data_IF_622405670113
#
_entry.id   IF_622405670113
#
_cell.length_a   1.000
_cell.length_b   1.000
_cell.length_c   1.000
_cell.angle_alpha   90.00
_cell.angle_beta   90.00
_cell.angle_gamma   90.00
#
_symmetry.space_group_name_H-M   'P 1'
#
loop_
_entity.id
_entity.type
_entity.pdbx_description
1 polymer ?
#
# COMPACT_ATOMS: atom_id res chain seq x y z
N UNK A 1 4.12 21.51 -23.76
CA UNK A 1 2.29 21.37 -23.09
C UNK A 1 1.71 22.37 -22.56
N UNK A 2 0.56 22.94 -22.60
CA UNK A 2 0.01 24.07 -21.74
C UNK A 2 -0.10 23.40 -20.75
N UNK A 3 -0.29 24.56 -19.19
CA UNK A 3 -1.29 23.77 -18.21
C UNK A 3 -2.76 24.07 -18.26
N UNK A 4 -3.32 24.99 -18.78
CA UNK A 4 -4.92 25.01 -19.58
C UNK A 4 -5.03 23.61 -20.19
N UNK A 5 -4.72 22.73 -21.19
CA UNK A 5 -4.60 21.46 -21.21
C UNK A 5 -5.03 20.28 -19.87
N UNK A 6 -4.32 20.37 -18.89
CA UNK A 6 -4.08 19.59 -17.67
C UNK A 6 -5.41 19.87 -17.40
N UNK A 7 -6.07 21.39 -17.07
CA UNK A 7 -7.17 21.39 -16.04
C UNK A 7 -8.53 20.97 -17.17
N UNK A 8 -8.32 20.90 -18.24
CA UNK A 8 -9.51 20.06 -19.49
C UNK A 8 -9.51 18.51 -19.10
N UNK A 9 -8.25 18.33 -19.17
CA UNK A 9 -8.02 16.36 -18.94
C UNK A 9 -8.54 16.55 -17.47
N UNK A 10 -8.45 17.48 -16.40
CA UNK A 10 -8.97 16.58 -15.35
C UNK A 10 -10.31 16.96 -15.25
N UNK A 11 -11.00 18.17 -15.80
CA UNK A 11 -12.44 17.93 -16.38
C UNK A 11 -13.07 17.21 -17.09
N UNK A 12 -12.38 16.53 -17.43
CA UNK A 12 -13.03 15.46 -18.62
C UNK A 12 -12.86 14.22 -17.28
N UNK A 13 -12.43 14.30 -16.30
CA UNK A 13 -12.36 12.78 -15.33
C UNK A 13 -13.22 13.22 -14.38
N UNK A 14 -14.09 14.54 -13.91
CA UNK A 14 -14.34 15.05 -12.70
C UNK A 14 -15.31 13.81 -12.48
N UNK A 15 -16.36 13.34 -13.17
CA UNK A 15 -17.12 12.60 -12.96
C UNK A 15 -16.77 10.99 -12.15
N UNK A 16 -15.89 10.88 -12.91
CA UNK A 16 -15.24 9.50 -12.40
C UNK A 16 -14.01 9.31 -11.57
N UNK A 17 -13.63 10.49 -11.03
CA UNK A 17 -12.61 10.47 -10.35
C UNK A 17 -13.09 10.71 -8.96
N UNK A 18 -12.99 10.23 -7.77
CA UNK A 18 -12.52 11.17 -6.12
C UNK A 18 -11.97 12.14 -6.18
N UNK A 19 -12.30 12.99 -5.66
CA UNK A 19 -12.14 14.59 -5.26
C UNK A 19 -9.94 14.37 -5.23
N UNK A 20 -9.82 13.56 -4.08
CA UNK A 20 -8.49 12.80 -3.91
C UNK A 20 -7.66 12.86 -4.74
N UNK A 21 -7.57 12.00 -5.78
CA UNK A 21 -7.93 11.18 -7.17
C UNK A 21 -7.08 12.54 -8.07
N UNK A 22 -8.53 13.30 -7.78
CA UNK A 22 -8.28 14.76 -9.02
C UNK A 22 -6.98 15.62 -8.47
N UNK A 23 -6.62 15.73 -7.45
CA UNK A 23 -6.32 16.97 -6.59
C UNK A 23 -4.72 16.40 -7.27
N UNK A 24 -4.81 14.88 -6.78
CA UNK A 24 -3.33 14.41 -6.97
C UNK A 24 -2.48 14.22 -8.35
N UNK A 25 -3.78 13.90 -9.04
CA UNK A 25 -3.05 13.71 -10.72
C UNK A 25 -2.77 15.50 -11.33
N UNK A 26 -3.52 16.13 -10.74
CA UNK A 26 -3.32 17.65 -11.06
C UNK A 26 -2.27 17.49 -10.61
N UNK A 27 -1.92 18.11 -9.44
CA UNK A 27 -0.52 18.38 -8.93
C UNK A 27 0.89 16.75 -9.47
N UNK A 28 0.54 15.87 -9.62
CA UNK A 28 1.86 15.13 -10.38
C UNK A 28 1.62 15.70 -11.43
N UNK A 29 0.95 15.91 -12.76
CA UNK A 29 1.05 15.96 -14.02
C UNK A 29 1.69 17.88 -13.55
N UNK A 30 1.21 19.06 -13.33
CA UNK A 30 1.85 20.30 -13.38
C UNK A 30 3.15 19.74 -13.00
N UNK A 31 3.88 18.86 -11.79
CA UNK A 31 4.87 18.95 -11.91
C UNK A 31 6.31 18.52 -13.06
N UNK A 32 6.08 18.22 -13.54
CA UNK A 32 6.40 17.14 -15.16
C UNK A 32 5.71 18.24 -16.69
N UNK A 33 4.65 19.15 -16.60
CA UNK A 33 3.96 19.28 -17.73
C UNK A 33 5.20 20.20 -18.28
N UNK A 34 6.37 20.91 -18.03
CA UNK A 34 7.37 21.52 -18.66
C UNK A 34 7.93 20.48 -19.88
N UNK A 35 7.88 19.72 -19.06
CA UNK A 35 9.11 18.20 -19.97
C UNK A 35 8.54 17.43 -20.59
N UNK A 36 6.81 17.70 -20.99
CA UNK A 36 6.17 16.53 -21.70
C UNK A 36 6.80 17.09 -23.12
N UNK A 37 7.37 16.54 -23.71
CA UNK A 37 7.45 17.06 -25.26
C UNK A 37 6.73 16.24 -26.19
N UNK A 38 7.38 15.82 -27.55
CA UNK A 38 6.82 14.97 -28.29
C UNK A 38 8.09 14.03 -28.56
N UNK A 39 9.07 13.64 -27.80
CA UNK A 39 10.09 12.80 -27.76
C UNK A 39 10.12 12.49 -26.06
N UNK A 40 9.38 11.27 -25.64
CA UNK A 40 9.67 10.79 -24.03
C UNK A 40 10.67 10.49 -23.57
N UNK A 41 12.01 10.61 -24.30
CA UNK A 41 13.69 10.33 -23.54
C UNK A 41 13.63 11.43 -22.61
N UNK A 42 13.16 12.95 -23.22
CA UNK A 42 13.58 14.20 -22.36
C UNK A 42 12.82 14.41 -21.38
N UNK A 43 11.58 13.89 -21.08
CA UNK A 43 10.82 13.40 -19.70
C UNK A 43 11.73 12.08 -19.42
N UNK A 44 12.34 11.32 -19.87
CA UNK A 44 12.82 10.37 -19.18
C UNK A 44 14.05 10.47 -18.20
N UNK A 45 15.13 11.93 -18.98
CA UNK A 45 16.02 11.97 -18.51
C UNK A 45 15.81 12.89 -17.36
N UNK A 46 15.03 13.89 -17.96
CA UNK A 46 14.72 14.66 -16.72
C UNK A 46 14.36 13.95 -15.34
N UNK A 47 13.59 12.76 -15.54
CA UNK A 47 13.19 12.48 -14.16
C UNK A 47 14.25 11.65 -13.90
N UNK A 48 15.08 10.84 -14.29
CA UNK A 48 16.11 10.31 -13.51
C UNK A 48 17.28 11.28 -13.10
N UNK A 49 17.64 12.13 -14.11
CA UNK A 49 18.27 13.40 -13.35
C UNK A 49 17.92 13.91 -11.95
N UNK A 50 16.22 13.98 -11.74
CA UNK A 50 16.33 14.20 -10.41
C UNK A 50 15.99 13.27 -9.37
N UNK A 51 16.68 12.26 -9.51
CA UNK A 51 17.04 11.11 -8.96
C UNK A 51 15.66 10.38 -8.64
N UNK A 52 14.67 10.35 -9.69
CA UNK A 52 13.31 9.90 -9.48
C UNK A 52 13.82 8.43 -9.35
N UNK A 53 13.02 7.38 -8.58
CA UNK A 53 13.06 5.85 -8.47
C UNK A 53 12.54 5.04 -9.53
N UNK A 54 12.88 4.71 -10.05
CA UNK A 54 12.31 3.70 -11.25
C UNK A 54 10.73 3.19 -11.50
N UNK A 55 10.14 3.01 -9.89
CA UNK A 55 8.76 2.95 -10.19
C UNK A 55 8.52 4.27 -9.88
N UNK A 56 8.84 5.27 -9.18
CA UNK A 56 8.06 6.82 -9.79
C UNK A 56 8.03 7.01 -10.97
N UNK A 57 9.04 6.62 -11.79
CA UNK A 57 9.42 7.00 -12.91
C UNK A 57 8.12 6.29 -13.79
N UNK A 58 7.68 5.18 -13.74
CA UNK A 58 6.88 4.02 -14.49
C UNK A 58 5.35 4.46 -13.87
N UNK A 59 4.99 5.47 -12.94
CA UNK A 59 4.14 5.98 -12.93
C UNK A 59 3.79 7.13 -13.46
N UNK A 60 4.36 8.05 -12.96
CA UNK A 60 4.39 9.10 -14.17
C UNK A 60 4.53 8.85 -15.26
N UNK A 61 5.21 8.13 -16.08
CA UNK A 61 5.07 7.91 -17.28
C UNK A 61 3.75 7.43 -18.03
N UNK A 62 2.74 6.41 -16.73
CA UNK A 62 1.89 6.07 -17.06
C UNK A 62 0.72 7.21 -17.03
N UNK A 63 0.78 8.09 -16.26
CA UNK A 63 -0.19 9.35 -16.02
C UNK A 63 0.40 10.12 -17.19
N UNK A 64 1.46 10.28 -17.97
CA UNK A 64 1.68 10.98 -19.20
C UNK A 64 1.10 10.54 -20.05
N UNK A 65 1.23 9.59 -20.77
CA UNK A 65 0.89 8.47 -21.60
C UNK A 65 -1.08 9.02 -21.17
N UNK A 66 -1.60 8.73 -20.48
CA UNK A 66 -3.29 8.99 -20.80
C UNK A 66 -3.73 10.37 -21.14
N UNK A 67 -2.41 11.51 -20.47
CA UNK A 67 -3.14 12.61 -20.52
C UNK A 67 -2.27 13.09 -22.06
N UNK A 68 -1.33 12.73 -22.64
CA UNK A 68 -0.72 12.48 -23.90
C UNK A 68 -2.03 12.25 -24.79
N UNK A 69 -2.22 11.22 -24.62
CA UNK A 69 -3.54 10.63 -25.48
C UNK A 69 -4.66 11.51 -25.43
N UNK A 70 -4.99 12.12 -24.31
CA UNK A 70 -6.29 13.04 -24.39
C UNK A 70 -5.77 14.06 -25.23
N UNK A 71 -4.62 14.55 -24.77
CA UNK A 71 -4.28 15.72 -25.72
C UNK A 71 -3.85 16.00 -27.26
N UNK A 72 -3.50 14.52 -27.62
CA UNK A 72 -2.58 14.66 -29.15
C UNK A 72 -3.70 13.95 -29.83
N UNK A 73 -4.53 12.97 -29.16
CA UNK A 73 -4.91 11.74 -29.61
C UNK A 73 -4.27 10.56 -30.36
N UNK A 74 -2.30 10.33 -29.33
CA UNK A 74 -1.37 9.55 -29.76
C UNK A 74 -0.93 9.09 -28.65
N UNK A 75 -0.52 7.75 -29.14
CA UNK A 75 -0.03 6.37 -28.04
C UNK A 75 1.33 6.76 -27.50
N UNK A 76 2.05 7.98 -28.52
CA UNK A 76 3.65 8.06 -28.15
C UNK A 76 4.15 7.27 -26.78
N UNK A 77 3.77 8.03 -25.87
CA UNK A 77 4.50 7.78 -24.85
C UNK A 77 3.95 6.36 -23.73
N UNK A 78 2.74 6.18 -24.99
CA UNK A 78 2.37 4.53 -24.12
C UNK A 78 3.37 3.91 -25.40
N UNK A 79 3.23 4.01 -25.96
CA UNK A 79 4.54 2.91 -26.85
C UNK A 79 5.56 3.16 -26.69
N UNK A 80 6.16 4.15 -25.96
CA UNK A 80 7.33 4.49 -25.86
C UNK A 80 7.82 3.43 -23.87
N UNK A 81 6.61 3.58 -23.41
CA UNK A 81 6.50 2.64 -22.02
C UNK A 81 6.86 0.95 -22.51
N UNK A 82 6.31 0.36 -23.59
CA UNK A 82 5.75 -0.78 -23.77
C UNK A 82 7.51 -1.38 -24.71
N UNK A 83 8.11 -0.71 -25.37
CA UNK A 83 8.91 -0.72 -26.09
C UNK A 83 10.59 -0.41 -25.58
N UNK A 84 10.24 0.11 -24.36
CA UNK A 84 11.54 -0.01 -22.75
C UNK A 84 10.88 -0.74 -21.88
N UNK A 85 9.72 -1.15 -21.65
CA UNK A 85 9.26 -2.69 -20.94
C UNK A 85 10.94 -3.13 -20.04
N UNK A 86 11.92 -3.06 -20.21
CA UNK A 86 13.04 -3.62 -19.78
C UNK A 86 13.54 -2.61 -18.64
N UNK A 87 13.24 -1.00 -18.96
CA UNK A 87 14.22 -0.32 -17.93
C UNK A 87 12.99 -0.40 -16.90
N UNK A 88 11.28 -0.66 -16.80
CA UNK A 88 11.04 -1.10 -15.72
C UNK A 88 10.71 -2.34 -15.35
N UNK A 89 11.36 -3.67 -15.62
CA UNK A 89 11.27 -4.78 -15.13
C UNK A 89 12.23 -4.91 -13.88
N UNK A 90 11.23 -5.46 -12.85
CA UNK A 90 11.76 -5.57 -11.26
C UNK A 90 11.52 -4.50 -10.40
N UNK A 91 10.83 -3.42 -10.77
CA UNK A 91 10.69 -2.24 -10.60
C UNK A 91 9.80 -2.35 -9.04
N UNK A 92 8.87 -3.06 -8.95
CA UNK A 92 8.02 -3.70 -7.91
C UNK A 92 8.53 -4.25 -7.36
N UNK A 93 10.20 -4.43 -7.02
CA UNK A 93 11.12 -5.60 -5.81
C UNK A 93 10.35 -4.88 -4.23
N UNK A 94 9.61 -5.93 -3.73
CA UNK A 94 9.32 -5.79 -2.48
C UNK A 94 10.35 -5.55 -1.53
N UNK A 95 10.76 -4.83 -0.77
CA UNK A 95 11.46 -5.24 0.66
C UNK A 95 10.85 -6.10 1.59
N UNK A 96 11.89 -6.84 2.04
CA UNK A 96 11.46 -7.57 3.58
C UNK A 96 11.08 -6.58 5.02
N UNK A 97 10.37 -6.78 5.58
CA UNK A 97 10.55 -6.10 7.12
C UNK A 97 11.58 -6.15 7.37
N UNK A 98 12.66 -5.46 7.89
CA UNK A 98 13.75 -6.07 9.13
C UNK A 98 13.30 -6.50 10.10
N UNK A 99 11.77 -6.06 11.20
CA UNK A 99 11.68 -6.56 12.17
C UNK A 99 10.32 -7.22 11.81
N UNK A 100 10.32 -8.10 12.94
CA UNK A 100 9.17 -8.93 13.34
C UNK A 100 8.14 -8.73 14.42
N UNK A 101 7.08 -9.46 14.41
CA UNK A 101 5.21 -8.56 15.08
C UNK A 101 6.12 -8.82 16.27
N UNK A 102 6.89 -9.53 17.55
CA UNK A 102 7.10 -9.24 18.68
C UNK A 102 7.56 -8.03 18.73
N UNK A 103 8.84 -7.75 18.13
CA UNK A 103 9.92 -6.14 18.15
C UNK A 103 9.10 -5.49 18.31
N UNK A 104 7.59 -5.55 16.84
CA UNK A 104 6.75 -4.12 16.51
C UNK A 104 5.98 -4.00 17.59
N UNK A 105 5.38 -5.17 18.71
CA UNK A 105 4.54 -4.84 20.18
C UNK A 105 5.57 -4.29 20.73
N UNK A 106 6.81 -4.81 21.19
CA UNK A 106 7.53 -3.85 22.16
C UNK A 106 8.17 -2.52 21.71
N UNK A 107 8.13 -2.23 20.87
CA UNK A 107 7.85 -0.39 19.94
C UNK A 107 6.95 -0.13 20.33
N UNK A 108 5.61 -0.51 19.90
CA UNK A 108 4.75 0.17 19.98
C UNK A 108 4.39 0.72 21.81
N UNK A 109 4.39 -0.25 22.52
CA UNK A 109 4.74 -0.19 24.06
C UNK A 109 5.14 1.18 24.61
N UNK A 110 6.57 0.89 24.09
CA UNK A 110 7.31 2.54 24.27
C UNK A 110 6.74 4.29 24.08
N UNK A 111 5.77 3.74 22.94
CA UNK A 111 4.86 5.30 23.04
C UNK A 111 4.52 5.65 24.66
N UNK A 112 4.89 7.15 24.52
CA UNK A 112 3.90 7.52 25.91
C UNK A 112 2.69 8.41 25.46
N UNK A 113 2.28 8.26 24.50
CA UNK A 113 0.57 8.48 23.94
C UNK A 113 -0.33 7.35 24.44
N UNK A 114 -0.98 7.38 25.33
CA UNK A 114 -1.78 5.70 25.19
C UNK A 114 -2.65 5.68 23.96
N UNK A 115 -3.66 6.69 23.57
CA UNK A 115 -4.43 6.78 22.27
C UNK A 115 -3.82 6.56 21.17
N UNK A 116 -2.50 6.70 20.62
CA UNK A 116 -1.89 6.30 19.70
C UNK A 116 -1.19 5.11 19.88
N UNK A 117 -1.02 4.45 20.75
CA UNK A 117 -0.38 3.08 20.70
C UNK A 117 -1.74 2.10 21.02
N UNK A 118 -2.82 2.66 21.76
CA UNK A 118 -4.26 1.41 21.38
C UNK A 118 -4.07 1.84 20.09
N UNK A 119 -4.55 3.02 19.43
CA UNK A 119 -4.61 2.29 17.62
C UNK A 119 -3.47 1.82 16.90
N UNK A 120 -2.28 1.71 17.58
CA UNK A 120 -1.40 0.66 16.74
C UNK A 120 -1.47 -1.02 17.04
N UNK A 121 -1.71 -1.28 18.11
CA UNK A 121 -2.23 -2.28 18.91
C UNK A 121 -3.47 -2.96 18.26
N UNK A 122 -4.30 -1.94 17.74
CA UNK A 122 -5.98 -2.18 17.13
C UNK A 122 -5.26 -2.57 15.78
N UNK A 123 -4.48 -2.10 14.67
CA UNK A 123 -4.26 -2.24 13.99
C UNK A 123 -3.16 -3.46 13.22
N UNK A 124 -2.57 -3.37 14.63
CA UNK A 124 -1.19 -4.44 14.22
C UNK A 124 -2.10 -6.19 14.30
N UNK A 125 -2.93 -5.62 15.61
CA UNK A 125 -4.02 -7.40 16.09
C UNK A 125 -5.12 -7.68 14.90
N UNK A 126 -5.54 -6.43 14.27
CA UNK A 126 -6.55 -7.04 13.08
C UNK A 126 -5.84 -6.70 11.55
N UNK A 127 -5.31 -6.31 11.29
CA UNK A 127 -4.64 -6.45 10.05
C UNK A 127 -5.14 -4.90 9.23
N UNK A 128 -5.88 -4.56 9.77
CA UNK A 128 -7.02 -3.26 9.04
C UNK A 128 -5.94 -2.13 8.69
N UNK A 129 -6.28 -1.74 7.35
CA UNK A 129 -5.91 -0.10 7.16
C UNK A 129 -6.22 0.97 8.19
N UNK A 130 -5.14 2.02 8.26
CA UNK A 130 -5.91 3.37 9.10
C UNK A 130 -6.93 3.73 8.95
N UNK A 131 -7.33 3.93 7.52
CA UNK A 131 -8.62 4.36 7.20
C UNK A 131 -9.86 3.60 7.22
N UNK A 132 -9.54 2.15 7.40
CA UNK A 132 -10.59 1.29 7.44
C UNK A 132 -11.02 0.52 9.09
N UNK A 133 -9.69 1.34 9.89
CA UNK A 133 -10.06 1.57 11.30
C UNK A 133 -11.51 2.20 12.17
N UNK A 134 -11.81 3.24 11.19
CA UNK A 134 -12.70 4.51 11.57
C UNK A 134 -14.25 3.84 11.05
N UNK A 135 -14.20 2.55 10.50
CA UNK A 135 -15.39 1.99 9.40
C UNK A 135 -15.73 0.97 10.10
N UNK A 136 -15.15 0.48 11.60
CA UNK A 136 -15.63 -0.59 12.10
C UNK A 136 -16.39 -0.42 12.81
N UNK A 137 -17.60 -1.21 12.68
CA UNK A 137 -19.00 -1.74 13.26
C UNK A 137 -18.78 -2.56 14.40
N UNK A 138 -20.25 -2.69 15.29
CA UNK A 138 -20.25 -3.81 16.27
C UNK A 138 -20.26 -5.10 15.53
N UNK A 139 -20.39 -5.41 14.72
CA UNK A 139 -20.20 -7.08 13.77
C UNK A 139 -18.99 -7.36 13.61
N UNK A 140 -17.85 -6.21 13.51
CA UNK A 140 -16.59 -6.37 13.12
C UNK A 140 -16.32 -6.21 11.40
N UNK A 141 -17.13 -5.37 10.94
CA UNK A 141 -16.94 -5.74 9.52
C UNK A 141 -16.35 -4.06 9.40
N UNK A 142 -15.69 -3.85 8.81
CA UNK A 142 -15.28 -2.65 7.68
C UNK A 142 -15.16 -2.31 6.25
N UNK A 143 -15.66 -0.98 6.00
CA UNK A 143 -16.11 -0.51 4.60
C UNK A 143 -14.15 -0.58 3.28
N UNK A 144 -13.15 -1.08 2.91
CA UNK A 144 -11.95 -1.36 2.42
C UNK A 144 -12.09 -0.63 1.21
N UNK A 145 -11.07 -1.05 0.55
CA UNK A 145 -10.94 0.10 -0.60
C UNK A 145 -12.00 -0.53 -1.69
N UNK A 146 -12.64 0.04 -2.63
CA UNK A 146 -13.60 0.05 -3.44
C UNK A 146 -14.94 0.00 -2.91
N UNK A 147 -15.06 0.05 -1.75
CA UNK A 147 -16.41 -0.11 -0.94
C UNK A 147 -16.39 -1.35 -0.54
N UNK A 148 -16.10 -2.44 -0.93
CA UNK A 148 -15.60 -4.14 -0.17
C UNK A 148 -15.93 -3.75 0.82
N UNK A 149 -17.21 -4.69 1.94
CA UNK A 149 -17.09 -4.74 2.94
C UNK A 149 -15.94 -6.32 3.18
N UNK A 150 -15.14 -6.24 4.75
CA UNK A 150 -15.04 -7.81 5.31
C UNK A 150 -14.37 -7.73 6.81
N UNK A 151 -14.88 -8.80 7.06
CA UNK A 151 -14.58 -9.40 8.70
C UNK A 151 -13.10 -9.05 8.99
N UNK A 152 -13.18 -8.34 9.97
CA UNK A 152 -11.50 -8.08 11.19
C UNK A 152 -12.13 -8.80 12.24
N UNK A 153 -11.04 -9.55 12.90
CA UNK A 153 -11.07 -10.41 14.25
C UNK A 153 -10.05 -9.68 14.95
N UNK A 154 -10.55 -9.72 16.32
CA UNK A 154 -9.64 -8.95 17.41
C UNK A 154 -9.64 -10.69 18.90
N UNK A 155 -8.45 -10.30 19.14
CA UNK A 155 -8.01 -11.11 20.07
C UNK A 155 -8.28 -10.78 21.53
N UNK A 156 -9.21 -9.52 21.63
CA UNK A 156 -9.88 -9.22 22.99
C UNK A 156 -10.92 -7.52 22.36
N UNK A 157 -11.57 -7.60 23.07
CA UNK A 157 -12.92 -6.15 23.15
C UNK A 157 -12.25 -5.23 23.45
N UNK A 158 -11.11 -4.88 24.12
CA UNK A 158 -10.43 -3.63 24.52
C UNK A 158 -9.93 -3.38 23.14
N UNK A 159 -9.46 -4.06 22.01
CA UNK A 159 -8.97 -3.57 21.14
C UNK A 159 -9.46 -3.51 19.96
N UNK A 160 -11.16 -3.72 19.87
CA UNK A 160 -12.12 -3.60 19.07
C UNK A 160 -12.47 -1.96 19.30
N UNK A 161 -13.10 -1.68 20.67
CA UNK A 161 -13.26 -0.54 20.86
C UNK A 161 -12.39 0.87 21.13
N UNK A 162 -11.58 1.17 20.43
CA UNK A 162 -10.01 2.21 20.67
C UNK A 162 -10.87 3.62 20.16
N UNK A 163 -10.60 4.53 21.33
CA UNK A 163 -11.07 5.42 20.69
C UNK A 163 -10.30 6.64 20.16
N UNK A 164 -10.05 6.92 19.10
CA UNK A 164 -8.79 7.70 18.50
C UNK A 164 -9.40 9.13 17.56
N UNK A 165 -9.29 10.07 17.71
CA UNK A 165 -9.66 11.38 16.85
C UNK A 165 -8.33 12.33 16.49
N UNK A 166 -7.30 11.71 16.44
CA UNK A 166 -6.25 12.32 15.98
C UNK A 166 -6.33 12.17 14.41
N UNK A 167 -5.15 13.54 13.45
CA UNK A 167 -4.71 13.13 12.33
C UNK A 167 -3.82 11.85 12.11
N UNK A 168 -4.32 11.09 10.87
CA UNK A 168 -2.99 10.38 9.84
C UNK A 168 -1.77 11.17 10.32
N UNK A 169 -1.40 12.21 10.18
CA UNK A 169 -0.28 12.98 10.10
C UNK A 169 0.24 12.74 11.73
N UNK A 170 -0.36 12.84 12.62
CA UNK A 170 -0.08 12.62 13.90
C UNK A 170 0.33 11.12 14.19
N UNK A 171 -0.69 10.06 13.67
CA UNK A 171 -0.11 9.01 14.00
C UNK A 171 0.73 8.62 13.21
N UNK A 172 1.04 8.63 12.29
CA UNK A 172 2.58 8.64 11.55
C UNK A 172 3.78 8.79 11.71
N UNK A 173 3.99 9.74 12.84
CA UNK A 173 4.42 10.58 12.24
C UNK A 173 4.84 10.16 14.26
N UNK A 174 4.18 9.58 14.97
CA UNK A 174 4.65 8.90 16.03
C UNK A 174 4.92 7.44 15.93
N UNK A 175 4.41 7.01 14.89
CA UNK A 175 4.45 5.36 14.87
C UNK A 175 6.27 5.45 13.74
N UNK A 176 6.47 6.57 13.36
CA UNK A 176 7.97 6.80 12.48
C UNK A 176 8.90 7.06 13.81
N UNK A 177 8.59 7.80 14.73
CA UNK A 177 10.05 7.68 15.77
C UNK A 177 9.87 6.06 16.27
N UNK A 178 9.83 5.51 16.18
CA UNK A 178 9.91 3.93 16.60
C UNK A 178 9.91 3.29 15.19
N UNK A 179 10.06 3.22 14.25
CA UNK A 179 10.93 3.46 13.05
C UNK A 179 9.25 2.15 12.35
N UNK A 180 8.21 2.27 13.00
CA UNK A 180 6.63 1.63 12.28
C UNK A 180 6.31 2.70 11.49
N UNK A 181 5.53 2.03 10.65
CA UNK A 181 4.81 2.49 9.98
C UNK A 181 3.10 1.86 9.82
N UNK A 182 1.70 2.85 9.66
CA UNK A 182 0.67 1.95 9.67
C UNK A 182 0.66 1.23 8.73
N UNK A 183 1.13 0.42 7.69
CA UNK A 183 1.35 -0.34 6.52
C UNK A 183 2.09 -1.19 6.93
N UNK A 184 3.18 -1.23 7.89
CA UNK A 184 4.04 -2.08 8.33
C UNK A 184 3.19 -2.96 9.68
N UNK A 185 2.93 -1.99 10.47
CA UNK A 185 1.93 -2.52 10.80
C UNK A 185 1.18 -3.38 10.25
N UNK A 186 0.07 -3.42 9.67
CA UNK A 186 -0.85 -4.66 8.81
C UNK A 186 0.02 -5.73 8.17
N UNK A 187 1.34 -5.54 7.44
CA UNK A 187 2.37 -6.96 7.18
C UNK A 187 2.87 -7.42 8.07
N UNK A 188 2.90 -6.71 8.98
CA UNK A 188 3.30 -7.72 9.97
C UNK A 188 2.22 -8.68 10.97
N UNK A 189 0.88 -8.05 10.88
CA UNK A 189 -0.19 -8.79 10.99
C UNK A 189 -0.54 -9.90 10.32
N UNK A 190 -0.15 -9.67 8.75
CA UNK A 190 -0.18 -10.94 8.20
C UNK A 190 0.72 -11.51 7.58
N UNK A 191 2.01 -11.36 7.89
CA UNK A 191 3.03 -12.41 8.44
C UNK A 191 2.57 -13.39 9.20
N UNK A 192 2.42 -12.65 10.65
CA UNK A 192 1.68 -13.19 12.14
C UNK A 192 0.62 -14.34 11.82
N UNK A 193 0.00 -13.64 11.29
CA UNK A 193 -1.15 -14.80 10.93
C UNK A 193 -0.97 -15.76 9.68
N UNK A 194 -0.06 -15.92 9.16
CA UNK A 194 0.34 -16.68 7.95
C UNK A 194 0.92 -17.44 9.35
N UNK A 195 2.31 -17.23 10.01
CA UNK A 195 3.00 -18.14 10.97
C UNK A 195 2.08 -19.42 12.10
N UNK A 196 0.74 -18.55 12.52
CA UNK A 196 -0.33 -19.25 12.70
C UNK A 196 -1.20 -20.15 12.08
N UNK A 197 -0.84 -20.91 10.67
CA UNK A 197 -1.29 -21.64 9.85
C UNK A 197 -2.50 -20.78 8.86
N UNK A 198 -2.66 -19.79 8.66
CA UNK A 198 -3.70 -19.46 7.87
C UNK A 198 -3.03 -19.19 6.68
N UNK A 199 -3.73 -19.87 5.33
CA UNK A 199 -3.59 -20.24 4.14
C UNK A 199 -3.74 -18.79 3.52
N UNK A 200 -3.98 -19.16 1.70
CA UNK A 200 -3.60 -17.60 1.05
C UNK A 200 -5.27 -17.47 1.05
N UNK A 201 -6.00 -18.72 1.18
CA UNK A 201 -7.57 -17.84 0.91
C UNK A 201 -8.10 -17.46 2.15
N UNK A 202 -7.39 -17.76 3.68
CA UNK A 202 -7.70 -17.53 4.97
C UNK A 202 -7.43 -15.43 4.64
N UNK A 203 -6.20 -15.83 4.12
CA UNK A 203 -5.37 -14.50 4.23
C UNK A 203 -5.96 -13.10 3.08
N UNK A 204 -6.97 -13.78 1.98
CA UNK A 204 -7.28 -12.86 1.05
C UNK A 204 -8.48 -12.14 1.95
N UNK A 205 -9.56 -13.27 2.33
CA UNK A 205 -10.44 -12.69 3.09
C UNK A 205 -10.29 -11.71 4.19
N UNK A 206 -9.71 -12.64 5.46
CA UNK A 206 -9.49 -11.40 6.19
C UNK A 206 -8.31 -9.96 5.83
N UNK A 207 -7.70 -10.28 4.95
CA UNK A 207 -6.99 -8.61 4.39
C UNK A 207 -7.91 -8.03 3.37
N UNK A 208 -8.43 -8.93 2.55
CA UNK A 208 -9.78 -8.40 1.38
C UNK A 208 -8.36 -7.86 -0.13
N UNK A 209 -7.59 -8.51 -0.03
CA UNK A 209 -7.04 -9.00 -1.45
C UNK A 209 -7.95 -9.75 -2.22
N UNK A 210 -7.42 -9.15 -3.07
CA UNK A 210 -7.62 -9.70 -4.67
C UNK A 210 -7.20 -10.53 -5.47
N UNK A 211 -5.85 -10.48 -5.09
CA UNK A 211 -4.81 -11.59 -5.80
C UNK A 211 -4.27 -12.77 -4.78
N UNK A 212 -4.06 -13.35 -4.89
CA UNK A 212 -3.73 -14.76 -4.38
C UNK A 212 -1.92 -15.00 -4.28
N UNK A 213 -1.68 -14.39 -5.20
CA UNK A 213 -0.06 -13.71 -5.59
C UNK A 213 0.54 -12.63 -4.39
N UNK A 214 -0.90 -12.01 -3.94
CA UNK A 214 0.00 -10.60 -2.46
C UNK A 214 -0.28 -11.54 -1.51
N UNK A 215 -1.02 -12.58 -1.14
CA UNK A 215 -1.26 -13.46 0.09
C UNK A 215 0.32 -14.24 0.10
N UNK A 216 0.69 -15.15 -0.98
CA UNK A 216 2.11 -15.83 -0.70
C UNK A 216 3.33 -15.31 -0.46
N UNK A 217 3.59 -13.93 -0.43
CA UNK A 217 4.71 -13.58 -0.42
C UNK A 217 4.42 -13.03 1.85
N UNK A 218 3.42 -13.75 2.33
CA UNK A 218 3.41 -13.26 3.75
C UNK A 218 3.61 -15.17 4.55
N UNK A 219 3.07 -16.06 3.15
CA UNK A 219 3.62 -17.28 3.65
C UNK A 219 5.30 -17.58 3.81
N UNK A 220 5.57 -17.01 5.02
CA UNK A 220 7.22 -17.54 4.96
C UNK A 220 7.62 -18.82 5.22
N UNK A 221 8.34 -19.36 4.69
CA UNK A 221 9.04 -20.99 4.52
C UNK A 221 9.15 -20.74 6.00
N UNK A 222 8.31 -22.05 6.82
CA UNK A 222 8.62 -22.44 8.29
C UNK A 222 10.06 -22.42 8.47
N UNK A 223 10.76 -22.26 9.54
CA UNK A 223 11.93 -22.44 9.98
C UNK A 223 12.57 -24.15 10.19
N UNK A 224 13.49 -24.23 9.50
CA UNK A 224 14.20 -25.60 9.19
C UNK A 224 13.54 -26.39 11.13
N UNK A 225 13.67 -26.04 11.87
CA UNK A 225 12.98 -26.55 12.86
C UNK A 225 11.80 -26.90 13.09
N UNK A 226 11.49 -25.88 12.43
CA UNK A 226 9.23 -26.09 12.26
C UNK A 226 9.13 -27.27 11.40
N UNK A 227 9.86 -27.18 10.17
CA UNK A 227 9.93 -28.40 9.22
C UNK A 227 10.32 -29.60 9.88
N UNK A 228 10.92 -29.70 10.66
CA UNK A 228 10.94 -31.19 11.22
C UNK A 228 10.25 -31.46 12.35
N UNK A 229 9.89 -30.58 12.87
CA UNK A 229 8.74 -30.63 14.33
C UNK A 229 7.46 -31.21 13.40
N UNK A 230 7.06 -30.85 12.10
CA UNK A 230 5.88 -30.94 11.79
C UNK A 230 6.24 -32.50 11.14
N UNK A 231 7.35 -32.85 10.03
CA UNK A 231 7.67 -33.85 9.64
C UNK A 231 7.55 -35.04 10.93
N UNK A 232 8.07 -34.80 12.15
CA UNK A 232 8.36 -35.75 13.33
C UNK A 232 6.83 -35.94 13.71
N UNK A 233 5.80 -35.39 13.77
CA UNK A 233 4.40 -35.27 14.13
C UNK A 233 4.20 -36.07 13.37
N UNK A 234 3.94 -35.74 11.68
CA UNK A 234 3.37 -36.29 10.76
C UNK A 234 3.82 -38.07 10.80
N UNK A 235 4.71 -38.48 11.07
CA UNK A 235 5.46 -40.02 10.90
C UNK A 235 5.31 -40.58 12.65
N UNK A 236 4.92 -39.55 13.51
CA UNK A 236 4.89 -40.24 15.13
C UNK A 236 3.93 -40.31 15.22
N UNK A 237 2.67 -39.67 14.42
CA UNK A 237 1.42 -39.81 15.23
C UNK A 237 0.58 -41.61 14.18
#
# INVERSE_FOLDING_TARGET
MNLNNIDEYIKSKSNCWAATTIKNERAKLNAVCKHITDNPIDLYNYLINKNYKKYSIKVIFQRVADFYLFTNKDMLYKDWIKSNANLFKHVYNRKKLKIDYKEAIKRINTLPQKDIRDKALQIISSGMRWSESFTLDMDCLIKGKGGKYRKVYFPSSSLKNVSYNKSYSRFYRALKQIELTPHMLRKLAATKFADFGMNEADLLDVFGWSNIDTAKYYLQGKSDDDKLSIIREAFNG
#
